data_IF_572187695489
#
_entry.id   IF_572187695489
#
_cell.length_a   1.000
_cell.length_b   1.000
_cell.length_c   1.000
_cell.angle_alpha   90.00
_cell.angle_beta   90.00
_cell.angle_gamma   90.00
#
_symmetry.space_group_name_H-M   'P 1'
#
loop_
_entity.id
_entity.type
_entity.pdbx_description
1 polymer ?
#
# COMPACT_ATOMS: atom_id res chain seq x y z
N UNK A 1 30.63 -14.39 -12.17
CA UNK A 1 30.03 -13.55 -10.72
C UNK A 1 30.65 -12.02 -10.60
N UNK A 2 29.79 -10.83 -12.19
CA UNK A 2 30.38 -10.11 -12.25
C UNK A 2 29.75 -8.77 -11.40
N UNK A 3 28.20 -8.35 -12.36
CA UNK A 3 27.41 -7.28 -12.02
C UNK A 3 27.14 -7.17 -10.87
N UNK A 4 26.31 -7.86 -10.54
CA UNK A 4 25.28 -8.29 -9.13
C UNK A 4 26.27 -7.49 -7.74
N UNK A 5 27.82 -8.36 -8.10
CA UNK A 5 28.88 -8.23 -6.69
C UNK A 5 29.08 -6.85 -6.36
N UNK A 6 28.99 -5.84 -8.16
CA UNK A 6 29.53 -4.80 -8.46
C UNK A 6 28.48 -3.94 -7.59
N UNK A 7 27.70 -4.15 -7.98
CA UNK A 7 26.19 -3.62 -7.83
C UNK A 7 26.04 -3.85 -6.14
N UNK A 8 26.53 -4.70 -5.58
CA UNK A 8 25.75 -4.77 -3.96
C UNK A 8 27.41 -4.11 -3.47
N UNK A 9 28.54 -4.19 -3.65
CA UNK A 9 29.52 -3.33 -3.42
C UNK A 9 29.31 -1.33 -3.51
N UNK A 10 28.93 -0.89 -4.92
CA UNK A 10 28.65 0.33 -5.13
C UNK A 10 27.39 0.68 -4.24
N UNK A 11 25.98 -0.55 -3.73
CA UNK A 11 25.09 0.00 -3.06
C UNK A 11 25.60 -0.05 -1.36
N UNK A 12 26.62 -0.42 -1.04
CA UNK A 12 27.29 -0.39 0.13
C UNK A 12 28.46 0.72 0.54
N UNK A 13 28.94 1.30 -0.82
CA UNK A 13 29.61 2.58 -0.70
C UNK A 13 28.57 3.80 -0.37
N UNK A 14 27.54 3.62 -1.13
CA UNK A 14 26.56 4.83 -1.35
C UNK A 14 25.86 4.73 0.07
N UNK A 15 25.49 3.52 1.43
CA UNK A 15 24.54 3.44 1.90
C UNK A 15 25.99 4.23 3.27
N UNK A 16 26.90 3.96 2.78
CA UNK A 16 28.23 4.79 4.03
C UNK A 16 28.48 6.14 3.67
N UNK A 17 27.86 6.37 2.47
CA UNK A 17 28.28 8.13 2.13
C UNK A 17 26.83 8.21 2.89
N UNK A 18 26.13 7.91 3.04
CA UNK A 18 24.78 8.63 3.56
C UNK A 18 25.23 8.89 4.78
N UNK A 19 25.40 7.57 5.57
CA UNK A 19 25.65 7.65 7.30
C UNK A 19 27.01 8.60 7.58
N UNK A 20 28.17 8.64 6.59
CA UNK A 20 28.94 9.75 6.98
C UNK A 20 28.30 10.95 7.32
N UNK A 21 27.67 11.28 6.30
CA UNK A 21 27.20 12.70 5.64
C UNK A 21 25.94 12.76 6.72
N UNK A 22 25.35 12.03 7.85
CA UNK A 22 23.55 12.16 8.33
C UNK A 22 23.16 12.53 7.76
N UNK A 23 22.74 11.61 6.32
CA UNK A 23 21.58 12.23 5.63
C UNK A 23 20.97 11.00 5.24
N UNK A 24 19.48 11.05 4.74
CA UNK A 24 18.32 9.83 4.62
C UNK A 24 18.23 10.34 3.14
N UNK A 25 17.86 9.34 2.41
CA UNK A 25 17.16 9.41 1.24
C UNK A 25 15.59 9.01 1.36
N UNK A 26 14.53 9.07 0.35
CA UNK A 26 13.15 8.45 0.56
C UNK A 26 13.02 7.27 0.68
N UNK A 27 13.80 6.31 0.53
CA UNK A 27 13.65 4.77 0.71
C UNK A 27 13.64 4.57 2.30
N UNK A 28 15.26 5.49 2.79
CA UNK A 28 15.48 5.19 4.32
C UNK A 28 14.62 5.68 5.31
N UNK A 29 13.64 6.72 4.97
CA UNK A 29 12.90 7.07 5.98
C UNK A 29 11.51 5.92 6.26
N UNK A 30 11.14 4.90 4.66
CA UNK A 30 10.41 3.74 5.02
C UNK A 30 11.34 2.94 5.88
N UNK A 31 12.07 2.30 4.93
CA UNK A 31 12.95 1.29 6.10
C UNK A 31 13.92 1.36 6.83
N UNK A 32 14.46 2.81 7.49
CA UNK A 32 14.54 2.96 9.19
C UNK A 32 13.58 3.19 9.74
N UNK A 33 12.34 3.56 9.67
CA UNK A 33 11.08 3.45 10.30
C UNK A 33 10.89 2.39 10.86
N UNK A 34 10.77 1.37 9.49
CA UNK A 34 10.26 -0.05 9.68
C UNK A 34 11.15 -0.85 10.28
N UNK A 35 12.62 -0.70 10.84
CA UNK A 35 13.86 -1.07 11.60
C UNK A 35 13.71 -1.23 12.63
N UNK A 36 13.26 0.56 13.56
CA UNK A 36 13.17 0.89 14.57
C UNK A 36 12.22 0.53 15.26
N UNK A 37 11.00 0.12 14.87
CA UNK A 37 9.68 0.00 15.18
C UNK A 37 9.42 -1.47 15.37
N UNK A 38 10.68 -2.51 14.47
CA UNK A 38 10.85 -4.16 14.84
C UNK A 38 11.26 -4.17 15.53
N UNK A 39 12.81 -3.26 16.20
CA UNK A 39 13.82 -3.62 16.73
C UNK A 39 13.27 -2.99 18.61
N UNK A 40 12.85 -1.90 18.41
CA UNK A 40 12.45 -1.50 19.71
C UNK A 40 10.95 -1.46 19.95
N UNK A 41 10.25 -2.41 21.30
CA UNK A 41 9.08 -2.36 21.71
C UNK A 41 9.11 -1.37 22.43
N UNK A 42 9.55 -0.65 22.71
CA UNK A 42 8.89 0.72 23.66
C UNK A 42 8.66 1.69 22.62
N UNK A 43 9.49 1.95 21.52
CA UNK A 43 9.14 3.24 21.00
C UNK A 43 7.81 2.50 19.55
N UNK A 44 7.95 1.53 19.77
CA UNK A 44 6.98 1.20 18.99
C UNK A 44 5.85 1.01 19.92
N UNK A 45 5.64 0.67 21.04
CA UNK A 45 4.08 1.38 21.76
C UNK A 45 3.73 2.50 21.74
N UNK A 46 4.76 3.48 21.96
CA UNK A 46 4.93 4.85 22.00
C UNK A 46 3.95 5.08 21.10
N UNK A 47 4.66 4.95 19.58
CA UNK A 47 4.08 5.21 18.45
C UNK A 47 2.74 4.83 18.13
N UNK A 48 1.85 3.36 18.49
CA UNK A 48 0.84 3.04 18.47
C UNK A 48 0.28 3.58 19.46
N UNK A 49 0.78 4.16 20.28
CA UNK A 49 -0.17 5.07 21.26
C UNK A 49 -0.72 6.20 20.81
N UNK A 50 -0.20 7.22 19.61
CA UNK A 50 -0.74 8.30 19.11
C UNK A 50 -1.63 7.76 18.13
N UNK A 51 -1.50 6.71 17.70
CA UNK A 51 -2.58 6.48 16.45
C UNK A 51 -3.38 5.22 17.01
N UNK A 52 -4.47 6.15 17.68
CA UNK A 52 -6.18 5.44 17.94
C UNK A 52 -6.92 4.43 17.18
N UNK A 53 -6.80 5.06 15.46
CA UNK A 53 -7.12 4.61 14.31
C UNK A 53 -6.05 5.11 13.12
N UNK A 54 -6.01 4.36 12.22
CA UNK A 54 -5.43 4.37 10.88
C UNK A 54 -6.30 4.13 9.62
N UNK A 55 -6.49 5.48 8.82
CA UNK A 55 -6.89 5.47 7.52
C UNK A 55 -5.36 5.49 6.48
N UNK A 56 -5.53 4.66 5.72
CA UNK A 56 -4.86 4.33 4.61
C UNK A 56 -5.71 4.39 3.31
N UNK A 57 -5.46 5.08 2.28
CA UNK A 57 -5.70 5.31 1.00
C UNK A 57 -4.96 4.85 -0.24
N UNK A 58 -5.33 4.57 -1.14
CA UNK A 58 -4.41 4.05 -2.23
C UNK A 58 -4.15 3.12 -2.06
N UNK A 59 -4.25 2.01 -1.19
CA UNK A 59 -4.13 0.91 -0.69
C UNK A 59 -3.35 -0.79 -1.43
N UNK A 60 -3.99 -0.47 -2.86
CA UNK A 60 -3.32 -1.48 -4.24
C UNK A 60 -2.18 -1.09 -4.82
N UNK A 61 -1.75 0.08 -3.83
CA UNK A 61 -0.38 0.69 -4.50
C UNK A 61 0.85 0.92 -3.12
N UNK A 62 0.44 -0.10 -2.33
CA UNK A 62 1.06 -0.11 -0.98
C UNK A 62 2.78 -1.27 -1.24
N UNK A 63 3.54 -0.81 -1.23
CA UNK A 63 4.92 -2.03 -1.00
C UNK A 63 5.31 -2.89 -0.07
N UNK A 64 5.93 -3.69 -0.12
CA UNK A 64 6.15 -4.37 1.24
C UNK A 64 6.57 -3.76 2.67
N UNK A 65 7.39 -2.60 2.63
CA UNK A 65 8.15 -1.71 3.29
C UNK A 65 6.91 -0.91 4.18
N UNK A 66 5.98 -0.54 3.28
CA UNK A 66 4.96 0.39 3.98
C UNK A 66 3.79 -0.91 4.61
N UNK A 67 3.46 -1.71 4.03
CA UNK A 67 2.71 -2.59 4.33
C UNK A 67 3.34 -3.49 5.80
N UNK A 68 4.54 -3.30 5.69
CA UNK A 68 5.08 -3.89 7.18
C UNK A 68 5.23 -2.67 8.10
N UNK A 69 5.17 -1.52 7.77
CA UNK A 69 5.01 -0.29 8.77
C UNK A 69 3.92 -0.21 9.24
N UNK A 70 2.72 -0.40 8.36
CA UNK A 70 0.84 -0.52 8.68
C UNK A 70 0.88 -1.11 9.60
N UNK A 71 1.39 -2.73 9.80
CA UNK A 71 1.28 -3.39 10.46
C UNK A 71 1.92 -3.20 12.17
N UNK A 72 3.02 -2.63 11.78
CA UNK A 72 3.63 -2.72 12.97
C UNK A 72 2.93 -0.79 13.92
N UNK A 73 2.91 -0.40 12.82
CA UNK A 73 1.93 0.79 14.00
C UNK A 73 0.26 0.57 14.32
N UNK A 74 -0.47 -0.61 13.78
CA UNK A 74 -1.76 -1.15 13.81
C UNK A 74 -1.56 -2.22 15.18
N UNK A 75 -2.48 -1.62 16.45
CA UNK A 75 -2.51 -2.21 17.40
C UNK A 75 -3.76 -3.54 16.89
N UNK A 76 -2.64 -4.96 17.43
CA UNK A 76 -3.84 -6.07 17.30
C UNK A 76 -4.54 -6.15 15.93
N UNK A 77 -3.49 -5.41 14.88
CA UNK A 77 -4.40 -5.61 13.64
C UNK A 77 -5.79 -5.30 13.36
N UNK A 78 -6.30 -4.06 14.31
CA UNK A 78 -7.77 -4.25 14.57
C UNK A 78 -8.66 -2.85 14.67
N UNK A 79 -7.64 -1.83 14.73
CA UNK A 79 -7.71 -0.40 14.77
C UNK A 79 -7.75 0.39 13.01
N UNK A 80 -7.24 -0.09 12.12
CA UNK A 80 -7.06 0.06 10.51
C UNK A 80 -8.19 -0.16 9.74
N UNK A 81 -8.53 0.97 8.87
CA UNK A 81 -9.04 1.09 7.70
C UNK A 81 -8.56 1.42 6.21
N UNK A 82 -8.82 0.34 5.19
CA UNK A 82 -7.84 0.68 4.15
C UNK A 82 -9.01 0.85 3.06
N UNK A 83 -8.69 1.65 2.19
CA UNK A 83 -9.32 2.15 0.94
C UNK A 83 -8.52 1.77 -0.03
N UNK A 84 -8.50 1.27 -1.60
CA UNK A 84 -8.35 1.03 -2.32
C UNK A 84 -8.94 0.42 -3.76
N UNK A 85 -8.54 0.69 -4.85
CA UNK A 85 -8.86 -0.55 -5.85
C UNK A 85 -7.97 -1.32 -6.57
N UNK A 86 -8.43 -2.26 -6.69
CA UNK A 86 -7.04 -3.12 -7.21
C UNK A 86 -7.19 -3.30 -8.98
N UNK A 87 -8.21 -2.57 -9.54
CA UNK A 87 -7.99 -2.27 -11.08
C UNK A 87 -7.64 -0.64 -11.15
N UNK A 88 -7.24 -0.20 -10.36
CA UNK A 88 -6.49 1.13 -10.41
C UNK A 88 -5.04 0.97 -9.88
N UNK A 89 -4.13 -0.45 -9.75
CA UNK A 89 -2.90 -0.88 -9.17
C UNK A 89 -1.83 -0.52 -10.46
N UNK A 90 -1.34 0.85 -10.69
CA UNK A 90 -0.54 0.85 -11.92
C UNK A 90 1.26 0.96 -11.33
N UNK A 91 1.61 1.30 -10.03
CA UNK A 91 2.76 1.31 -9.52
C UNK A 91 3.35 0.24 -9.09
N UNK A 92 2.80 -0.95 -9.85
CA UNK A 92 3.45 -2.01 -9.97
C UNK A 92 5.52 -1.62 -9.65
N UNK A 93 5.64 -0.66 -10.70
CA UNK A 93 6.82 -0.74 -11.36
C UNK A 93 8.15 0.16 -10.49
N UNK A 94 7.19 0.75 -9.22
CA UNK A 94 7.72 1.17 -8.23
C UNK A 94 7.71 0.09 -6.81
N UNK A 95 7.46 -1.45 -7.04
CA UNK A 95 7.58 -2.30 -6.38
C UNK A 95 6.24 -2.20 -5.54
N UNK A 96 5.09 -2.00 -5.81
CA UNK A 96 3.94 -1.87 -5.20
C UNK A 96 3.57 -3.59 -5.31
N UNK A 97 2.80 -4.05 -3.94
CA UNK A 97 1.76 -5.30 -4.41
C UNK A 97 0.36 -5.39 -4.45
N UNK A 98 -0.40 -5.27 -5.44
CA UNK A 98 -1.87 -5.19 -5.32
C UNK A 98 -2.19 -7.15 -4.29
N UNK A 99 -1.31 -7.71 -4.11
CA UNK A 99 -1.32 -8.66 -2.95
C UNK A 99 -1.61 -8.18 -1.78
N UNK A 100 -1.57 -6.96 -0.82
CA UNK A 100 -2.18 -6.62 0.30
C UNK A 100 -3.02 -6.73 0.25
N UNK A 101 -3.97 -5.83 -1.10
CA UNK A 101 -5.02 -5.76 -0.31
C UNK A 101 -6.07 -6.93 -0.68
N UNK A 102 -5.88 -7.61 -1.37
CA UNK A 102 -6.13 -8.69 -1.96
C UNK A 102 -6.32 -9.81 -0.02
N UNK A 103 -5.11 -9.78 0.26
CA UNK A 103 -4.89 -10.60 1.76
C UNK A 103 -5.38 -10.18 2.74
N UNK A 104 -5.32 -8.57 2.83
CA UNK A 104 -6.37 -7.82 3.85
C UNK A 104 -7.13 -8.65 4.72
N UNK A 105 -8.48 -9.16 4.31
CA UNK A 105 -8.81 -9.72 4.85
C UNK A 105 -8.89 -10.82 5.42
N UNK A 106 -7.29 -11.46 5.34
CA UNK A 106 -7.66 -12.92 5.60
C UNK A 106 -5.81 -12.65 7.00
N UNK A 107 -5.64 -11.73 6.96
CA UNK A 107 -4.16 -11.36 7.96
C UNK A 107 -5.16 -10.16 8.77
N UNK A 108 -5.55 -9.22 8.74
CA UNK A 108 -6.34 -8.12 9.72
C UNK A 108 -7.32 -8.74 10.32
N UNK A 109 -7.61 -8.90 11.59
CA UNK A 109 -8.84 -9.45 12.47
C UNK A 109 -9.84 -8.23 12.37
N UNK A 110 -10.96 -9.47 12.38
CA UNK A 110 -12.60 -8.98 12.58
C UNK A 110 -12.99 -7.94 10.93
N UNK A 111 -12.15 -8.31 9.90
CA UNK A 111 -12.25 -6.93 8.93
C UNK A 111 -14.01 -7.05 8.19
N UNK A 112 -14.54 -6.08 8.40
CA UNK A 112 -15.88 -5.73 7.81
C UNK A 112 -15.37 -5.26 6.25
N UNK A 113 -15.83 -5.67 4.86
CA UNK A 113 -15.79 -5.72 3.69
C UNK A 113 -16.56 -4.90 3.26
N UNK A 114 -16.72 -3.78 2.90
CA UNK A 114 -17.27 -2.57 2.14
C UNK A 114 -17.09 -2.23 0.73
N UNK A 115 -18.15 -2.53 -0.12
CA UNK A 115 -17.80 -2.34 -1.77
C UNK A 115 -18.67 -0.81 -2.13
N UNK A 116 -18.13 0.37 -2.57
CA UNK A 116 -19.00 1.11 -2.98
C UNK A 116 -19.20 1.10 -4.49
N UNK A 117 -19.89 1.09 -5.05
CA UNK A 117 -20.82 0.30 -6.38
C UNK A 117 -20.70 1.71 -7.13
N UNK A 118 -21.49 2.85 -6.60
CA UNK A 118 -21.98 3.66 -6.96
C UNK A 118 -20.93 4.74 -7.69
N UNK A 119 -20.49 4.97 -8.90
CA UNK A 119 -19.87 6.21 -9.31
C UNK A 119 -20.34 7.72 -9.60
N UNK A 120 -19.93 8.14 -8.84
CA UNK A 120 -20.74 9.54 -8.96
C UNK A 120 -19.68 10.76 -9.78
N UNK A 121 -18.43 10.21 -10.57
CA UNK A 121 -17.79 10.89 -11.30
C UNK A 121 -18.10 11.15 -12.60
N UNK A 122 -18.30 9.74 -13.22
CA UNK A 122 -18.53 10.10 -14.34
C UNK A 122 -20.04 9.60 -15.05
N UNK A 123 -20.06 9.99 -16.61
CA UNK A 123 -21.56 9.49 -17.00
C UNK A 123 -21.41 7.84 -17.39
N UNK A 124 -22.44 7.56 -17.44
CA UNK A 124 -23.41 6.06 -17.25
C UNK A 124 -22.29 5.78 -19.30
N UNK A 125 -22.01 6.24 -19.55
CA UNK A 125 -21.68 5.64 -20.99
C UNK A 125 -19.78 5.62 -20.81
N UNK A 126 -18.79 6.56 -19.95
CA UNK A 126 -18.06 6.35 -19.47
C UNK A 126 -17.95 5.36 -18.65
N UNK A 127 -18.62 4.82 -17.50
CA UNK A 127 -18.57 3.97 -16.77
C UNK A 127 -18.73 2.20 -17.53
N UNK A 128 -19.67 2.47 -18.75
CA UNK A 128 -20.26 1.47 -19.28
C UNK A 128 -18.57 1.10 -20.16
N UNK A 129 -17.79 1.76 -20.31
CA UNK A 129 -16.71 1.67 -21.56
C UNK A 129 -15.60 1.11 -20.79
N UNK A 130 -15.63 1.72 -19.47
CA UNK A 130 -14.41 1.22 -18.42
C UNK A 130 -14.54 0.12 -18.25
N UNK A 131 -16.07 -0.34 -17.43
CA UNK A 131 -16.59 -1.74 -17.00
C UNK A 131 -15.87 -2.80 -18.34
N UNK A 132 -16.32 -2.81 -19.48
CA UNK A 132 -15.96 -3.48 -20.81
C UNK A 132 -14.30 -3.57 -20.86
N UNK A 133 -13.64 -2.74 -20.26
CA UNK A 133 -12.04 -2.69 -20.81
C UNK A 133 -11.79 -3.70 -19.44
N UNK A 134 -11.57 -2.98 -18.14
CA UNK A 134 -11.46 -3.90 -17.42
C UNK A 134 -11.60 -5.56 -16.85
N UNK A 135 -12.93 -5.77 -17.54
CA UNK A 135 -13.48 -6.97 -17.81
C UNK A 135 -12.66 -7.73 -18.00
N UNK A 136 -11.47 -7.88 -18.66
CA UNK A 136 -10.67 -8.43 -19.94
C UNK A 136 -9.03 -8.98 -18.69
N UNK A 137 -8.96 -8.39 -17.77
CA UNK A 137 -8.18 -8.04 -16.73
C UNK A 137 -8.21 -9.28 -15.91
N UNK A 138 -7.51 -10.29 -15.43
CA UNK A 138 -7.28 -11.64 -14.67
C UNK A 138 -7.42 -10.86 -13.19
N UNK A 139 -8.01 -11.94 -12.58
CA UNK A 139 -7.31 -12.01 -10.89
C UNK A 139 -8.01 -10.10 -10.18
N UNK A 140 -9.04 -10.01 -10.50
CA UNK A 140 -9.63 -8.85 -9.88
C UNK A 140 -10.62 -9.85 -8.62
N UNK A 141 -11.15 -8.26 -7.88
CA UNK A 141 -12.14 -8.43 -7.27
C UNK A 141 -13.27 -8.09 -8.10
N UNK A 142 -14.71 -9.15 -7.85
CA UNK A 142 -15.72 -8.68 -8.52
C UNK A 142 -16.45 -7.67 -8.06
N UNK A 143 -16.74 -6.21 -8.26
CA UNK A 143 -17.53 -5.39 -8.23
C UNK A 143 -18.47 -4.99 -9.57
N UNK A 144 -19.46 -4.38 -9.45
CA UNK A 144 -20.46 -3.72 -10.26
C UNK A 144 -20.45 -2.44 -10.16
N UNK A 145 -19.35 -1.67 -10.93
CA UNK A 145 -19.76 0.02 -10.72
C UNK A 145 -20.88 0.52 -11.70
N UNK A 146 -21.67 1.24 -11.31
CA UNK A 146 -22.99 2.01 -12.22
C UNK A 146 -22.83 3.07 -11.58
N UNK A 147 -23.17 4.45 -12.76
CA UNK A 147 -23.25 5.32 -12.07
C UNK A 147 -24.55 5.99 -11.68
N UNK A 148 -24.38 7.36 -10.78
CA UNK A 148 -25.92 7.80 -10.74
C UNK A 148 -26.84 8.04 -11.74
N UNK A 149 -26.80 7.71 -13.20
CA UNK A 149 -27.66 8.23 -13.88
C UNK A 149 -27.23 9.73 -14.22
N UNK A 150 -26.62 10.40 -14.13
CA UNK A 150 -25.63 11.86 -14.45
C UNK A 150 -25.88 11.29 -16.27
N UNK A 151 -26.89 11.90 -16.94
CA UNK A 151 -26.90 11.38 -18.54
C UNK A 151 -25.98 13.18 -19.05
N UNK A 152 -25.09 12.59 -19.79
CA UNK A 152 -24.54 13.16 -20.63
C UNK A 152 -24.92 13.79 -21.83
#
# INVERSE_FOLDING_TARGET
>A
FGPLRQMANLYAAYERRLSENQVLDYDDLLIRSMMLLSSDPLIRSVCQSHFAYILVDEYQDTNPVQEKLLRLFSRDLSNITVVGDDDQSIYRFRGADVGHIHAFPKEYRNVKRVVLRTNYRSTDSIVQVAAALIAKAPKRFEKDVVSTGIQG
#
